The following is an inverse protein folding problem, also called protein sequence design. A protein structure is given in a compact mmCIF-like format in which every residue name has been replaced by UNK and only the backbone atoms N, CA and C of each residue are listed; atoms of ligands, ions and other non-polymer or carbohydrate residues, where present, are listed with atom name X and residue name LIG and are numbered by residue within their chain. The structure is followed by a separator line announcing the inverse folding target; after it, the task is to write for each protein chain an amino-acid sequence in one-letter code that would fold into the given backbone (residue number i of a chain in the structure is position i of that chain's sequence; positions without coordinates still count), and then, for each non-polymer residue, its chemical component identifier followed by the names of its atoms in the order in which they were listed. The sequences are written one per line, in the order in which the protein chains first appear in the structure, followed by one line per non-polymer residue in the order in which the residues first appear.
data_IF_283817341650
#
_entry.id   IF_283817341650
#
_cell.length_a   1.000
_cell.length_b   1.000
_cell.length_c   1.000
_cell.angle_alpha   90.00
_cell.angle_beta   90.00
_cell.angle_gamma   90.00
#
_symmetry.space_group_name_H-M   'P 1'
#
loop_
_entity.id
_entity.type
_entity.pdbx_description
1 polymer ?
#
# COMPACT_ATOMS: atom_id res chain seq x y z
N UNK A 1 15.89 -10.67 -2.61
CA UNK A 1 17.00 -11.20 -3.21
C UNK A 1 17.88 -9.90 -4.55
N UNK A 2 16.92 -9.72 -5.16
CA UNK A 2 17.40 -8.43 -6.57
C UNK A 2 17.55 -7.35 -5.74
N UNK A 3 16.79 -7.23 -4.73
CA UNK A 3 17.25 -6.00 -4.15
C UNK A 3 18.83 -5.60 -3.57
N UNK A 4 19.22 -6.64 -2.87
CA UNK A 4 20.76 -7.08 -2.66
C UNK A 4 21.68 -7.00 -3.80
N UNK A 5 21.45 -7.81 -4.83
CA UNK A 5 22.37 -7.73 -6.07
C UNK A 5 22.56 -6.23 -6.26
N UNK A 6 21.22 -5.47 -6.43
CA UNK A 6 21.69 -4.43 -7.17
C UNK A 6 22.08 -3.00 -6.41
N UNK A 7 21.95 -3.45 -4.76
CA UNK A 7 22.41 -2.73 -3.70
C UNK A 7 23.75 -2.82 -3.63
N UNK A 8 24.41 -4.03 -3.73
CA UNK A 8 26.10 -4.21 -3.20
C UNK A 8 26.69 -3.92 -4.50
N UNK A 9 26.48 -3.87 -5.56
CA UNK A 9 27.28 -3.27 -6.94
C UNK A 9 27.12 -1.71 -6.75
N UNK A 10 26.70 -0.97 -5.68
CA UNK A 10 26.50 0.52 -5.70
C UNK A 10 28.18 1.24 -4.82
N UNK A 11 28.49 1.97 -5.07
CA UNK A 11 29.33 2.92 -4.98
C UNK A 11 28.26 3.79 -3.60
N UNK A 12 27.26 4.53 -3.89
CA UNK A 12 26.15 5.24 -3.31
C UNK A 12 25.26 4.51 -3.26
N UNK A 13 25.00 3.89 -2.25
CA UNK A 13 23.83 2.49 -1.65
C UNK A 13 22.54 3.11 -1.43
N UNK A 14 22.58 4.87 -0.49
CA UNK A 14 21.46 5.28 -0.18
C UNK A 14 20.28 5.80 -1.37
N UNK A 15 20.37 5.98 -2.41
CA UNK A 15 19.47 5.90 -3.18
C UNK A 15 18.17 4.42 -3.08
N UNK A 16 18.91 3.70 -3.61
CA UNK A 16 19.02 2.31 -3.40
C UNK A 16 17.42 1.53 -2.28
N UNK A 17 18.93 2.05 -1.60
CA UNK A 17 18.15 1.43 0.11
C UNK A 17 16.70 2.13 0.79
N UNK A 18 16.73 3.91 0.02
CA UNK A 18 15.63 4.73 0.51
C UNK A 18 14.13 4.27 -0.47
N UNK A 19 14.68 3.47 -1.64
CA UNK A 19 13.99 3.20 -2.68
C UNK A 19 13.53 1.69 -2.07
N UNK A 20 14.05 1.02 -1.77
CA UNK A 20 13.83 -0.61 -0.71
C UNK A 20 12.75 -0.53 0.53
N UNK A 21 13.56 0.47 1.37
CA UNK A 21 12.45 0.61 2.48
C UNK A 21 11.34 1.53 2.33
N UNK A 22 11.16 2.37 0.91
CA UNK A 22 9.33 2.54 0.97
C UNK A 22 8.83 1.16 0.33
N UNK A 23 9.09 0.47 -0.10
CA UNK A 23 8.50 -0.72 -0.89
C UNK A 23 8.32 -2.05 0.28
N UNK A 24 9.12 -1.48 1.59
CA UNK A 24 9.07 -2.84 2.74
C UNK A 24 8.12 -2.19 3.54
N UNK A 25 7.84 -0.75 3.14
CA UNK A 25 6.91 -0.09 4.29
C UNK A 25 5.22 -0.06 3.69
N UNK A 26 5.60 -0.32 2.13
CA UNK A 26 4.33 -0.92 1.38
C UNK A 26 3.69 -1.79 1.49
N UNK A 27 4.75 -2.71 1.89
CA UNK A 27 4.44 -4.34 1.61
C UNK A 27 4.06 -4.43 2.79
N UNK A 28 4.33 -4.04 4.05
CA UNK A 28 4.03 -4.38 5.41
C UNK A 28 2.54 -3.68 5.32
N UNK A 29 2.57 -2.49 5.00
CA UNK A 29 0.74 -1.67 4.74
C UNK A 29 -0.11 -3.21 4.74
N UNK A 30 -0.10 -3.70 3.27
CA UNK A 30 -0.47 -4.11 2.74
C UNK A 30 -0.89 -5.34 3.09
N UNK A 31 -0.04 -6.09 3.45
CA UNK A 31 -0.23 -7.71 4.21
C UNK A 31 -1.24 -7.39 5.60
N UNK A 32 -0.95 -6.35 6.12
CA UNK A 32 -1.45 -5.82 7.19
C UNK A 32 -2.82 -6.06 7.47
N UNK A 33 -3.33 -5.11 5.92
CA UNK A 33 -4.62 -4.43 5.80
C UNK A 33 -5.71 -4.99 4.85
N UNK A 34 -4.83 -5.88 3.51
CA UNK A 34 -5.86 -6.69 2.70
C UNK A 34 -6.54 -7.96 2.78
N UNK A 35 -6.10 -8.40 3.73
CA UNK A 35 -7.05 -9.74 4.52
C UNK A 35 -8.36 -8.81 5.81
N UNK A 36 -8.23 -7.97 5.45
CA UNK A 36 -9.59 -7.20 5.93
C UNK A 36 -10.35 -6.79 5.16
N UNK A 37 -9.92 -5.81 4.17
CA UNK A 37 -10.47 -5.19 2.92
C UNK A 37 -11.02 -6.88 2.28
N UNK A 38 -10.60 -7.71 2.33
CA UNK A 38 -11.51 -8.51 1.40
C UNK A 38 -12.43 -9.19 2.17
N UNK A 39 -12.53 -9.60 3.60
CA UNK A 39 -13.82 -10.00 4.60
C UNK A 39 -14.73 -8.70 4.54
N UNK A 40 -14.19 -7.70 4.41
CA UNK A 40 -15.19 -6.31 4.16
C UNK A 40 -16.18 -5.62 3.14
N UNK A 41 -15.51 -6.50 1.81
CA UNK A 41 -16.01 -6.43 0.55
C UNK A 41 -16.93 -7.50 0.60
N UNK A 42 -16.61 -8.78 0.60
CA UNK A 42 -17.61 -9.72 0.98
C UNK A 42 -18.47 -9.54 1.90
N UNK A 43 -18.55 -9.28 3.04
CA UNK A 43 -19.58 -8.81 4.11
C UNK A 43 -20.91 -7.84 3.81
N UNK A 44 -20.09 -6.37 3.20
CA UNK A 44 -20.80 -5.19 2.74
C UNK A 44 -21.23 -4.87 1.35
N UNK A 45 -20.21 -5.53 0.41
CA UNK A 45 -20.27 -5.45 -1.06
C UNK A 45 -19.81 -4.05 -1.41
N UNK A 46 -19.02 -3.23 -0.23
CA UNK A 46 -18.57 -1.92 -0.78
C UNK A 46 -17.25 -2.28 -1.65
N UNK A 47 -16.92 -1.70 -2.40
CA UNK A 47 -15.84 -1.95 -3.18
C UNK A 47 -14.40 -1.66 -2.51
N UNK A 48 -13.35 -2.23 -3.14
CA UNK A 48 -12.52 -2.13 -2.62
C UNK A 48 -11.54 -0.60 -2.12
N UNK A 49 -11.80 -0.50 -3.44
CA UNK A 49 -11.46 1.55 -3.93
C UNK A 49 -12.25 2.59 -2.73
N UNK A 50 -13.49 2.23 -2.51
CA UNK A 50 -14.22 3.27 -1.79
C UNK A 50 -13.83 2.99 -0.01
N UNK A 51 -13.40 1.52 0.83
CA UNK A 51 -13.13 1.02 1.70
C UNK A 51 -11.58 2.26 1.87
N UNK A 52 -10.47 1.93 0.93
CA UNK A 52 -8.86 2.44 0.81
C UNK A 52 -9.70 4.39 0.85
N UNK A 53 -10.21 4.66 -0.16
CA UNK A 53 -10.57 6.23 -0.28
C UNK A 53 -10.85 6.84 1.49
N UNK A 54 -11.99 5.97 1.60
CA UNK A 54 -12.85 6.77 3.38
C UNK A 54 -11.41 6.51 4.39
N UNK A 55 -10.93 5.52 4.24
CA UNK A 55 -9.46 5.26 5.35
C UNK A 55 -8.53 6.61 4.77
N UNK A 56 -8.40 6.82 3.57
CA UNK A 56 -7.65 7.69 3.32
C UNK A 56 -7.89 9.59 3.46
N UNK A 57 -9.20 9.49 3.30
CA UNK A 57 -10.11 10.48 3.83
C UNK A 57 -9.60 10.99 5.04
N UNK A 58 -10.10 9.67 6.21
CA UNK A 58 -9.84 10.03 7.47
C UNK A 58 -8.44 10.44 7.70
N UNK A 59 -7.45 9.74 7.25
CA UNK A 59 -6.22 10.33 7.53
C UNK A 59 -5.62 11.59 7.10
N UNK A 60 -6.42 12.48 5.93
CA UNK A 60 -6.02 13.29 5.25
C UNK A 60 -6.46 14.44 6.40
N UNK A 61 -7.81 14.08 7.39
CA UNK A 61 -8.41 15.04 7.99
C UNK A 61 -7.86 14.96 9.29
N UNK A 62 -6.89 14.04 9.84
CA UNK A 62 -5.87 13.82 10.88
C UNK A 62 -4.99 15.30 10.52
N UNK A 63 -4.03 14.84 9.61
CA UNK A 63 -3.70 15.50 9.31
C UNK A 63 -4.12 17.18 8.64
N UNK A 64 -4.91 17.68 9.28
CA UNK A 64 -5.86 18.79 8.70
C UNK A 64 -6.00 19.30 7.60
N UNK A 65 -5.33 18.32 6.35
CA UNK A 65 -5.88 18.13 4.87
C UNK A 65 -6.99 18.09 4.48
N UNK A 66 -7.40 19.07 2.95
CA UNK A 66 -8.99 18.82 2.84
C UNK A 66 -8.62 17.54 1.66
N UNK A 67 -9.45 16.30 2.03
CA UNK A 67 -9.49 15.38 0.74
C UNK A 67 -10.01 15.39 -0.50
N UNK A 68 -11.13 16.26 -0.61
CA UNK A 68 -11.48 16.36 -1.58
C UNK A 68 -10.97 17.49 -2.78
N UNK A 69 -9.75 18.40 -1.80
CA UNK A 69 -9.21 19.67 -2.89
C UNK A 69 -7.48 19.36 -2.93
N UNK A 70 -7.23 17.96 -1.47
CA UNK A 70 -6.08 17.95 -2.28
C UNK A 70 -5.25 16.26 -2.76
N UNK A 71 -4.09 16.30 -3.43
CA UNK A 71 -3.59 15.31 -3.73
C UNK A 71 -2.73 14.46 -2.94
N UNK A 72 -3.44 13.14 -2.98
CA UNK A 72 -2.52 12.38 -2.13
C UNK A 72 -0.90 12.12 -2.61
N UNK A 73 -0.46 12.64 -4.08
CA UNK A 73 0.66 11.68 -5.06
C UNK A 73 1.15 13.19 -4.62
N UNK A 74 1.60 14.10 -3.71
CA UNK A 74 2.86 15.46 -4.18
C UNK A 74 4.05 14.90 -3.70
N UNK A 75 4.16 14.07 -2.84
CA UNK A 75 5.12 13.38 -2.39
C UNK A 75 5.96 12.82 -3.63
N UNK A 76 5.30 12.48 -4.89
CA UNK A 76 6.02 11.66 -5.32
C UNK A 76 6.69 12.47 -6.80
N UNK A 77 8.01 12.84 -6.89
CA UNK A 77 9.01 13.05 -7.65
C UNK A 77 9.73 12.30 -8.61
N UNK A 78 9.15 12.68 -10.51
CA UNK A 78 9.59 11.72 -11.33
C UNK A 78 10.76 12.37 -11.48
N UNK A 79 11.67 12.45 -10.99
CA UNK A 79 13.14 13.08 -11.81
C UNK A 79 13.55 11.52 -12.67
N UNK A 80 14.72 12.33 -13.26
CA UNK A 80 15.38 11.08 -14.18
C UNK A 80 15.93 10.47 -12.81
N UNK A 81 16.41 10.86 -11.76
CA UNK A 81 17.56 10.34 -10.94
C UNK A 81 16.78 9.21 -10.49
N UNK A 82 15.57 9.48 -9.66
CA UNK A 82 14.52 8.95 -8.91
C UNK A 82 14.29 7.14 -10.25
N UNK A 83 13.82 7.88 -11.13
CA UNK A 83 13.44 6.89 -12.19
C UNK A 83 14.77 5.75 -12.31
N UNK A 84 15.49 6.72 -13.06
CA UNK A 84 17.02 5.44 -12.78
C UNK A 84 17.61 4.44 -11.81
N UNK A 85 17.23 5.34 -10.50
CA UNK A 85 17.37 3.97 -9.30
C UNK A 85 16.07 2.93 -9.35
N UNK A 86 15.22 3.15 -9.79
CA UNK A 86 13.75 2.60 -9.70
C UNK A 86 14.04 1.28 -11.06
N UNK A 87 14.05 1.76 -12.12
CA UNK A 87 14.36 0.87 -12.94
C UNK A 87 15.75 -0.13 -12.95
N UNK A 88 16.73 0.06 -12.24
CA UNK A 88 17.65 -0.92 -11.41
C UNK A 88 16.97 -2.15 -11.25
N UNK A 89 15.88 -2.03 -10.03
CA UNK A 89 15.56 -3.13 -9.79
C UNK A 89 14.53 -3.66 -10.49
N UNK A 90 14.34 -3.29 -12.18
CA UNK A 90 13.44 -4.31 -12.64
C UNK A 90 13.89 -4.43 -14.30
N UNK A 91 14.31 -5.87 -13.92
CA UNK A 91 15.06 -5.58 -15.93
C UNK A 91 14.79 -5.52 -16.76
N UNK A 92 13.35 -5.72 -17.59
CA UNK A 92 13.00 -5.07 -18.43
C UNK A 92 12.12 -3.70 -18.44
N UNK A 93 12.66 -3.20 -17.71
CA UNK A 93 12.12 -1.70 -17.49
C UNK A 93 13.43 -0.52 -17.54
N UNK A 94 13.00 0.24 -18.57
CA UNK A 94 13.85 1.88 -18.98
C UNK A 94 13.53 2.91 -18.21
N UNK A 95 14.55 3.64 -17.76
CA UNK A 95 14.28 4.86 -17.05
C UNK A 95 13.52 5.74 -17.61
N UNK A 96 13.09 5.43 -18.99
CA UNK A 96 12.10 6.38 -19.47
C UNK A 96 11.03 5.84 -19.46
N UNK A 97 10.56 3.92 -19.12
CA UNK A 97 9.22 4.02 -18.63
C UNK A 97 9.13 4.48 -17.05
N UNK A 98 9.56 4.02 -16.67
CA UNK A 98 9.42 4.32 -15.38
C UNK A 98 9.50 5.88 -14.55
N UNK A 99 9.88 6.85 -15.65
CA UNK A 99 9.45 8.03 -15.42
C UNK A 99 8.05 8.26 -15.79
N UNK A 100 7.51 7.80 -17.40
CA UNK A 100 6.30 7.79 -17.34
C UNK A 100 5.61 7.24 -16.29
N UNK A 101 5.77 6.62 -15.84
CA UNK A 101 4.82 6.01 -15.02
C UNK A 101 4.71 6.72 -13.78
N UNK A 102 5.28 7.34 -13.32
CA UNK A 102 5.65 7.62 -12.45
C UNK A 102 4.59 9.17 -12.34
N UNK A 103 4.98 9.97 -13.69
CA UNK A 103 4.49 11.33 -13.98
C UNK A 103 2.67 10.59 -14.81
N UNK A 104 2.47 9.26 -15.15
CA UNK A 104 1.59 9.39 -15.35
C UNK A 104 0.39 8.49 -13.75
N UNK A 105 1.02 7.85 -12.57
CA UNK A 105 0.23 7.99 -11.56
C UNK A 105 0.07 9.39 -10.96
N UNK A 106 0.68 10.30 -10.91
CA UNK A 106 0.78 11.98 -10.88
C UNK A 106 -0.63 12.36 -11.74
N UNK A 107 -0.11 12.02 -13.21
CA UNK A 107 -1.61 12.51 -13.47
C UNK A 107 -3.13 12.09 -13.25
N UNK A 108 -2.61 10.84 -13.41
CA UNK A 108 -4.54 10.00 -13.12
C UNK A 108 -4.51 10.39 -11.33
N UNK A 109 -3.96 10.34 -10.38
CA UNK A 109 -4.79 10.95 -9.09
C UNK A 109 -4.89 12.21 -9.03
N UNK A 110 -4.52 13.56 -10.07
CA UNK A 110 -4.88 14.42 -9.82
C UNK A 110 -6.17 14.89 -10.80
N UNK A 111 -6.06 13.93 -11.96
CA UNK A 111 -7.28 13.84 -12.28
C UNK A 111 -8.98 13.09 -11.76
N UNK A 112 -8.20 12.61 -10.97
CA UNK A 112 -9.44 12.04 -9.62
C UNK A 112 -9.62 12.71 -8.47
N UNK A 113 -8.81 13.65 -8.46
CA UNK A 113 -9.23 14.93 -7.55
C UNK A 113 -10.27 15.93 -8.07
N UNK A 114 -11.42 15.65 -7.66
CA UNK A 114 -12.61 16.30 -8.55
C UNK A 114 -13.56 16.80 -7.70
N UNK A 115 -13.33 18.06 -6.97
CA UNK A 115 -13.97 19.37 -6.07
C UNK A 115 -14.86 19.62 -6.66
N UNK A 116 -14.93 20.06 -8.20
CA UNK A 116 -16.13 20.18 -8.71
C UNK A 116 -17.76 18.76 -9.19
N UNK A 117 -18.43 19.65 -9.23
CA UNK A 117 -19.70 18.69 -9.56
C UNK A 117 -19.86 18.30 -11.25
N UNK A 118 -19.55 19.23 -11.39
CA UNK A 118 -18.84 19.33 -13.45
C UNK A 118 -18.00 18.44 -13.64
N UNK A 119 -16.80 18.68 -13.05
CA UNK A 119 -15.86 17.75 -13.11
C UNK A 119 -15.80 16.28 -12.95
N UNK A 120 -16.79 15.89 -11.54
CA UNK A 120 -17.08 14.47 -11.28
C UNK A 120 -17.71 13.93 -12.01
N UNK A 121 -19.11 14.51 -12.52
CA UNK A 121 -20.49 14.46 -13.63
C UNK A 121 -19.44 13.56 -14.93
N UNK A 122 -18.69 14.62 -15.51
CA UNK A 122 -17.91 14.11 -16.34
C UNK A 122 -16.75 12.90 -16.25
N UNK A 123 -16.58 12.77 -15.40
CA UNK A 123 -15.60 11.15 -14.81
C UNK A 123 -16.42 10.08 -14.97
N UNK A 124 -17.47 10.14 -14.37
CA UNK A 124 -18.64 9.31 -13.96
C UNK A 124 -19.13 9.18 -15.01
N UNK A 125 -19.48 9.81 -16.07
CA UNK A 125 -19.88 9.49 -16.97
C UNK A 125 -19.10 8.69 -17.93
N UNK A 126 -17.70 8.90 -17.97
CA UNK A 126 -16.45 8.07 -18.75
C UNK A 126 -16.50 6.84 -18.64
N UNK A 127 -16.35 6.33 -16.69
CA UNK A 127 -16.78 5.60 -16.33
C UNK A 127 -18.17 5.02 -16.27
N UNK A 128 -19.06 5.17 -16.49
CA UNK A 128 -20.02 4.49 -17.16
C UNK A 128 -20.04 3.92 -18.55
N UNK A 129 -19.50 4.82 -19.64
CA UNK A 129 -19.19 4.37 -21.06
C UNK A 129 -18.59 3.58 -20.80
N UNK A 130 -17.32 3.17 -20.25
CA UNK A 130 -16.16 2.54 -20.10
C UNK A 130 -16.52 1.12 -19.50
N UNK A 131 -17.92 0.99 -18.93
CA UNK A 131 -18.50 -0.24 -17.94
C UNK A 131 -17.44 -0.12 -16.91
N UNK A 132 -16.77 0.62 -16.00
CA UNK A 132 -15.71 0.73 -15.03
C UNK A 132 -16.58 0.97 -13.84
N UNK A 133 -17.49 1.73 -13.85
CA UNK A 133 -17.95 2.54 -13.07
C UNK A 133 -18.32 1.74 -11.80
N UNK A 134 -18.70 0.63 -11.51
CA UNK A 134 -18.89 0.08 -10.48
C UNK A 134 -17.45 0.05 -9.00
N UNK A 135 -15.81 -0.71 -10.20
CA UNK A 135 -14.96 -0.74 -9.45
C UNK A 135 -14.21 0.69 -9.39
N UNK A 136 -14.29 1.31 -10.13
CA UNK A 136 -13.50 2.93 -9.81
C UNK A 136 -14.48 3.78 -9.52
N UNK A 137 -15.67 3.82 -9.37
CA UNK A 137 -16.35 5.30 -8.82
C UNK A 137 -15.88 5.58 -7.77
N UNK A 138 -15.60 4.62 -6.57
CA UNK A 138 -15.44 4.82 -4.57
C UNK A 138 -13.09 5.28 -5.15
N UNK A 139 -12.49 5.44 -6.14
CA UNK A 139 -11.52 6.41 -6.38
C UNK A 139 -11.64 7.71 -6.47
N UNK A 140 -12.49 8.18 -6.14
CA UNK A 140 -13.15 9.66 -6.03
C UNK A 140 -13.58 10.10 -4.93
N UNK A 141 -12.92 10.67 -3.35
CA UNK A 141 -13.67 10.83 -2.20
C UNK A 141 -14.66 11.68 -2.54
N UNK A 142 -15.70 11.06 -1.62
CA UNK A 142 -17.46 11.87 -1.79
C UNK A 142 -16.91 12.65 -1.05
N UNK A 143 -17.87 13.43 -1.16
CA UNK A 143 -18.47 14.71 -0.85
C UNK A 143 -18.72 14.48 1.23
N UNK A 144 -19.02 13.59 1.38
CA UNK A 144 -19.52 13.49 2.65
C UNK A 144 -19.27 11.79 2.80
N UNK A 145 -18.59 11.65 3.94
CA UNK A 145 -17.77 10.12 4.44
C UNK A 145 -19.22 9.72 4.48
N UNK A 146 -18.72 8.42 3.73
CA UNK A 146 -19.83 7.05 3.77
C UNK A 146 -19.97 6.02 4.95
N UNK A 147 -21.28 6.56 5.60
CA UNK A 147 -21.23 5.65 6.77
C UNK A 147 -20.94 4.35 6.81
N UNK A 148 -21.13 3.63 6.29
CA UNK A 148 -20.65 2.19 6.17
C UNK A 148 -20.12 2.00 5.97
N UNK A 149 -18.55 3.18 5.83
CA UNK A 149 -17.01 2.44 5.68
C UNK A 149 -16.87 2.70 7.54
N UNK A 150 -17.41 3.31 8.38
CA UNK A 150 -17.12 3.64 9.76
C UNK A 150 -16.19 3.11 10.37
N UNK A 151 -17.01 1.68 10.27
CA UNK A 151 -15.81 0.50 10.86
C UNK A 151 -14.76 -0.04 10.60
N UNK A 152 -14.54 -0.31 9.18
CA UNK A 152 -13.73 -0.47 8.46
C UNK A 152 -12.38 0.85 8.31
N UNK A 153 -12.83 2.14 8.85
CA UNK A 153 -11.75 3.34 8.80
C UNK A 153 -11.43 2.70 9.80
N UNK A 154 -11.84 2.15 11.55
CA UNK A 154 -11.74 1.84 12.38
C UNK A 154 -10.48 1.17 12.54
N UNK A 155 -10.96 0.50 12.07
CA UNK A 155 -9.90 -1.41 12.16
C UNK A 155 -9.07 -0.64 11.02
N UNK A 156 -8.99 -0.48 9.96
CA UNK A 156 -7.61 0.23 9.31
C UNK A 156 -6.69 0.95 9.89
N UNK A 157 -7.39 2.05 10.82
CA UNK A 157 -6.63 2.76 11.54
C UNK A 157 -5.97 1.95 12.97
N UNK A 158 -6.37 1.17 13.16
CA UNK A 158 -5.65 0.19 14.38
C UNK A 158 -4.42 -0.65 13.45
N UNK A 159 -4.87 -1.35 12.21
CA UNK A 159 -3.78 -2.15 11.40
C UNK A 159 -2.97 -1.48 11.11
N UNK A 160 -2.98 0.05 10.42
CA UNK A 160 -2.03 0.91 10.06
C UNK A 160 -0.75 1.12 11.23
N UNK A 161 -1.47 1.20 11.98
CA UNK A 161 -0.35 1.55 13.68
C UNK A 161 0.33 0.47 13.61
N UNK A 162 0.12 -0.88 13.72
CA UNK A 162 0.77 -2.45 13.78
C UNK A 162 1.26 -2.14 12.55
N UNK A 163 1.10 -1.75 10.93
CA UNK A 163 1.81 -2.42 10.18
C UNK A 163 3.07 -1.57 9.90
N UNK A 164 3.23 -0.35 10.67
CA UNK A 164 4.47 0.87 11.15
C UNK A 164 5.14 -0.46 11.94
N UNK A 165 4.72 -0.53 12.83
CA UNK A 165 5.78 -1.90 13.38
C UNK A 165 6.21 -3.16 12.70
N UNK A 166 5.70 -3.25 11.95
CA UNK A 166 6.02 -4.45 11.07
C UNK A 166 7.14 -3.85 10.16
N UNK A 167 7.05 -2.72 9.46
CA UNK A 167 7.53 -2.12 8.64
C UNK A 167 9.12 -1.81 9.29
N UNK A 168 9.27 -1.18 10.00
CA UNK A 168 10.57 -1.09 11.01
C UNK A 168 10.96 -2.39 11.12
N UNK A 169 10.78 -3.32 11.56
CA UNK A 169 10.78 -4.57 11.81
C UNK A 169 11.80 -5.83 10.60
N UNK A 170 10.69 -5.08 9.24
CA UNK A 170 11.04 -5.89 8.13
C UNK A 170 12.48 -4.56 7.49
N UNK A 171 12.53 -3.73 7.83
CA UNK A 171 13.91 -2.98 7.61
C UNK A 171 14.75 -3.67 8.22
N UNK A 172 14.54 -3.41 9.32
CA UNK A 172 16.76 -4.00 10.60
C UNK A 172 16.51 -5.40 9.97
N UNK A 173 15.26 -6.61 9.76
CA UNK A 173 16.09 -8.18 9.20
C UNK A 173 16.63 -7.69 7.42
N UNK A 174 16.23 -7.38 6.97
CA UNK A 174 16.46 -6.50 5.72
C UNK A 174 17.52 -6.25 5.89
N UNK A 175 18.32 -5.10 6.97
CA UNK A 175 19.34 -4.95 6.74
C UNK A 175 20.43 -5.68 7.31
N UNK A 176 19.97 -6.92 8.32
CA UNK A 176 20.93 -8.05 8.51
C UNK A 176 21.06 -9.08 7.42
N UNK A 177 20.27 -9.16 6.48
CA UNK A 177 20.01 -9.64 4.81
C UNK A 177 21.39 -9.37 4.25
N UNK A 178 21.28 -7.92 3.83
CA UNK A 178 22.50 -7.23 3.52
C UNK A 178 23.37 -7.34 3.37
N UNK A 179 23.75 -7.33 5.01
CA UNK A 179 24.95 -7.30 5.11
C UNK A 179 25.76 -8.89 5.84
N UNK A 180 24.75 -9.70 5.58
CA UNK A 180 24.91 -11.45 5.57
C UNK A 180 25.02 -11.88 7.41
N UNK A 181 24.25 -10.92 7.62
CA UNK A 181 24.19 -12.00 9.13
C UNK A 181 22.85 -12.55 9.18
N UNK A 182 22.44 -12.60 8.84
CA UNK A 182 21.00 -13.33 8.66
C UNK A 182 20.24 -13.64 7.45
N UNK A 183 19.20 -14.85 7.43
CA UNK A 183 18.88 -15.15 6.00
C UNK A 183 17.23 -14.42 5.60
N UNK A 184 17.32 -14.07 4.52
CA UNK A 184 15.83 -13.74 4.07
C UNK A 184 14.97 -13.76 5.26
N UNK A 185 13.75 -12.87 5.47
CA UNK A 185 12.77 -13.35 6.05
C UNK A 185 11.99 -14.08 5.62
N UNK A 186 11.10 -15.26 6.20
CA UNK A 186 10.25 -16.08 5.48
C UNK A 186 8.96 -15.14 5.38
N UNK A 187 8.43 -14.17 5.81
CA UNK A 187 7.87 -12.91 5.82
C UNK A 187 8.02 -12.49 4.25
N UNK A 188 8.84 -12.17 3.43
CA UNK A 188 8.91 -12.05 1.73
C UNK A 188 8.95 -13.10 0.53
N UNK A 189 7.61 -14.37 1.46
CA UNK A 189 7.40 -15.69 0.94
C UNK A 189 5.91 -15.52 0.06
N UNK A 190 5.30 -13.95 1.06
CA UNK A 190 3.84 -13.55 0.81
C UNK A 190 4.24 -12.52 -0.89
N UNK A 191 3.02 -12.38 -0.69
CA UNK A 191 2.33 -11.43 -2.08
C UNK A 191 1.73 -10.24 -1.32
N UNK A 192 1.71 -8.58 -1.84
CA UNK A 192 1.20 -7.63 -1.47
C UNK A 192 -0.05 -8.13 -0.69
N UNK A 193 -1.33 -9.19 -1.25
CA UNK A 193 -2.83 -9.69 -0.66
C UNK A 193 -2.06 -10.84 -0.14
N UNK A 194 -1.49 -11.00 0.52
CA UNK A 194 -1.35 -12.12 1.87
C UNK A 194 -1.20 -13.23 1.55
N UNK A 195 -0.79 -13.78 0.26
CA UNK A 195 -0.67 -15.19 -0.58
C UNK A 195 0.33 -15.69 -0.48
N UNK A 196 0.63 -16.86 -0.05
CA UNK A 196 1.80 -17.52 -0.12
C UNK A 196 1.95 -17.53 -1.89
N UNK A 197 3.49 -17.43 -2.34
CA UNK A 197 4.24 -17.46 -3.54
C UNK A 197 4.41 -18.78 -3.99
N UNK A 198 4.08 -19.64 -5.07
CA UNK A 198 3.97 -20.63 -5.40
C UNK A 198 5.45 -21.30 -5.14
N UNK A 199 6.26 -22.46 -4.81
CA UNK A 199 7.30 -22.75 -4.96
C UNK A 199 8.11 -22.83 -3.19
N UNK A 200 7.14 -22.24 -2.28
CA UNK A 200 7.47 -22.18 -0.65
C UNK A 200 6.91 -23.19 -0.31
N UNK A 201 7.94 -23.96 1.01
CA UNK A 201 7.23 -25.11 1.38
C UNK A 201 5.95 -25.65 2.51
N UNK A 202 5.32 -26.21 2.40
CA UNK A 202 4.31 -26.24 3.15
C UNK A 202 3.86 -26.07 5.03
N UNK A 203 5.68 -26.52 4.49
CA UNK A 203 6.26 -26.50 6.89
C UNK A 203 5.81 -25.29 6.99
N UNK A 204 5.91 -23.99 6.37
CA UNK A 204 5.79 -22.74 6.87
C UNK A 204 4.18 -21.94 6.63
N UNK A 205 3.20 -22.63 6.13
CA UNK A 205 2.06 -22.58 6.17
C UNK A 205 1.37 -22.56 7.96
N UNK A 206 1.97 -23.67 8.29
CA UNK A 206 1.43 -23.64 9.83
C UNK A 206 2.12 -22.88 10.84
N UNK A 207 3.66 -21.77 10.26
CA UNK A 207 4.05 -21.04 11.21
C UNK A 207 3.83 -19.96 11.27
N UNK A 208 2.92 -19.13 9.67
CA UNK A 208 2.32 -18.18 9.52
C UNK A 208 0.70 -17.74 9.94
N UNK A 209 0.41 -19.26 9.78
CA UNK A 209 -1.27 -19.42 10.90
C UNK A 209 -1.28 -19.11 12.69
N UNK A 210 -0.07 -19.45 13.02
CA UNK A 210 0.27 -19.52 14.10
C UNK A 210 1.05 -17.98 15.01
N UNK A 211 1.90 -17.08 13.38
CA UNK A 211 1.86 -15.83 13.93
C UNK A 211 0.57 -15.05 13.39
N UNK A 212 -0.59 -14.61 12.30
CA UNK A 212 -1.39 -14.68 11.87
C UNK A 212 -2.46 -14.39 13.45
N UNK A 213 -2.64 -15.89 13.64
CA UNK A 213 -3.12 -15.88 15.21
C UNK A 213 -2.53 -15.31 16.32
N UNK A 214 -1.35 -15.07 16.76
CA UNK A 214 -0.56 -14.06 17.25
C UNK A 214 -0.75 -13.11 17.35
N UNK A 215 -0.86 -12.42 16.20
CA UNK A 215 -1.15 -11.25 15.88
C UNK A 215 -2.44 -11.05 15.97
N UNK A 216 -3.48 -11.71 15.72
CA UNK A 216 -4.81 -10.89 16.10
C UNK A 216 -4.84 -11.19 17.62
N UNK A 217 -4.33 -12.50 18.16
CA UNK A 217 -4.75 -12.57 19.76
C UNK A 217 -3.92 -11.33 20.30
N UNK A 218 -3.37 -10.87 19.90
CA UNK A 218 -2.21 -9.60 20.54
C UNK A 218 -3.41 -8.23 19.92
N UNK A 219 -4.07 -8.17 19.08
CA UNK A 219 -4.40 -6.74 18.48
C UNK A 219 -6.05 -7.14 19.66
N UNK A 220 -6.68 -8.43 19.83
CA UNK A 220 -7.35 -8.79 20.67
C UNK A 220 -7.09 -8.35 22.01
N UNK A 221 -6.23 -8.54 22.56
CA UNK A 221 -6.00 -7.89 23.78
C UNK A 221 -5.56 -6.22 24.30
N UNK A 222 -5.22 -6.20 23.07
CA UNK A 222 -4.74 -4.39 23.06
C UNK A 222 -6.28 -3.48 23.27
N UNK A 223 -7.20 -4.23 22.26
CA UNK A 223 -8.14 -3.49 22.01
C UNK A 223 -9.48 -3.72 23.58
N UNK A 224 -9.18 -5.08 24.15
CA UNK A 224 -10.01 -4.68 25.59
C UNK A 224 -9.13 -3.86 26.47
N UNK A 225 -7.97 -3.39 26.38
CA UNK A 225 -7.60 -2.18 27.57
C UNK A 225 -7.76 -0.61 27.21
N UNK A 226 -8.57 -0.59 25.24
CA UNK A 226 -8.89 0.93 25.35
C UNK A 226 -10.04 1.02 25.79
N UNK A 227 -11.08 0.52 26.62
CA UNK A 227 -12.63 0.29 26.65
C UNK A 227 -12.68 0.71 28.07
#
# INVERSE_FOLDING_TARGET
ERARKVISGKNNREPYLAYTYGVLNHFALDVSCHGYIEDKINESGISHAEIEVEFDRELMIMDKKNPITQSLVRHIIPSEENAKVISEFYPDTTMQDVKKALEGMISYNNLLVAPSHIKRWFIYLLLKVSGNYKEMHGLIVNYHKNKACNDSTVKLLSLYRHAKNTAYQSIIKFDGFLNNDCELDKAFNYSFGSVLIEGCDNNQKQCISDNIQSVESFIRKEVQYEG
#
